data_IF_150076358529
#
_entry.id   IF_150076358529
#
_cell.length_a   1.000
_cell.length_b   1.000
_cell.length_c   1.000
_cell.angle_alpha   90.00
_cell.angle_beta   90.00
_cell.angle_gamma   90.00
#
_symmetry.space_group_name_H-M   'P 1'
#
loop_
_entity.id
_entity.type
_entity.pdbx_description
1 polymer ?
#
# COMPACT_ATOMS: atom_id res chain seq x y z
N UNK A 1 -5.38 9.00 -10.15
CA UNK A 1 -5.55 7.95 -10.16
C UNK A 1 -6.06 7.51 -8.74
N UNK A 2 -4.95 6.96 -8.45
CA UNK A 2 -4.60 6.59 -6.36
C UNK A 2 -5.45 7.71 -5.70
N UNK A 3 -4.61 8.54 -6.00
CA UNK A 3 -5.54 10.30 -5.04
C UNK A 3 -7.07 10.32 -5.21
N UNK A 4 -7.76 10.39 -6.92
CA UNK A 4 -8.96 10.27 -6.70
C UNK A 4 -9.63 9.16 -6.42
N UNK A 5 -8.81 7.87 -5.67
CA UNK A 5 -9.89 6.74 -5.28
C UNK A 5 -9.63 6.94 -3.79
N UNK A 6 -8.86 7.59 -3.15
CA UNK A 6 -8.07 7.37 -2.04
C UNK A 6 -8.27 8.99 -0.78
N UNK A 7 -8.04 9.92 -1.96
CA UNK A 7 -8.46 11.50 -1.22
C UNK A 7 -9.65 11.44 -0.45
N UNK A 8 -9.93 12.15 0.73
CA UNK A 8 -10.99 12.77 1.02
C UNK A 8 -11.85 11.88 1.98
N UNK A 9 -11.76 10.77 1.64
CA UNK A 9 -12.76 9.36 2.52
C UNK A 9 -12.33 9.70 4.25
N UNK A 10 -13.20 9.65 5.07
CA UNK A 10 -13.56 10.25 6.22
C UNK A 10 -12.57 9.10 7.40
N UNK A 11 -12.59 7.63 6.65
CA UNK A 11 -11.97 6.73 7.45
C UNK A 11 -10.65 5.76 6.49
N UNK A 12 -9.83 5.66 7.24
CA UNK A 12 -8.58 4.89 6.79
C UNK A 12 -8.67 3.85 5.63
N UNK A 13 -8.32 3.76 4.21
CA UNK A 13 -8.43 2.60 3.66
C UNK A 13 -6.58 2.42 3.27
N UNK A 14 -6.47 0.93 3.64
CA UNK A 14 -5.22 -0.01 3.04
C UNK A 14 -5.31 -0.52 1.63
N UNK A 15 -5.33 0.20 0.76
CA UNK A 15 -4.97 -0.48 -0.97
C UNK A 15 -3.95 -0.82 -1.57
N UNK A 16 -4.00 -1.96 -2.39
CA UNK A 16 -2.89 -2.40 -3.50
C UNK A 16 -3.39 -2.32 -4.56
N UNK A 17 -2.44 -1.83 -5.47
CA UNK A 17 -2.50 -1.94 -6.85
C UNK A 17 -1.65 -2.97 -7.10
N UNK A 18 -2.01 -4.32 -7.98
CA UNK A 18 -1.41 -5.66 -8.02
C UNK A 18 -1.04 -5.36 -9.65
N UNK A 19 0.26 -5.43 -10.11
CA UNK A 19 0.84 -5.05 -11.40
C UNK A 19 1.53 -6.77 -12.04
N UNK A 20 1.60 -6.98 -13.44
CA UNK A 20 2.50 -8.05 -13.58
C UNK A 20 3.77 -7.75 -14.41
N UNK A 21 4.78 -8.88 -14.47
CA UNK A 21 5.81 -8.17 -14.71
C UNK A 21 6.61 -6.68 -15.81
N UNK A 22 5.90 -6.11 -16.80
CA UNK A 22 6.41 -5.15 -17.17
C UNK A 22 5.17 -3.76 -16.43
N UNK A 23 5.07 -4.12 -15.13
CA UNK A 23 4.39 -3.25 -14.36
C UNK A 23 2.95 -2.53 -14.70
N UNK A 24 2.18 -3.45 -15.40
CA UNK A 24 1.20 -3.28 -15.75
C UNK A 24 -0.30 -3.33 -14.85
N UNK A 25 -1.41 -2.58 -14.60
CA UNK A 25 -2.11 -3.13 -13.78
C UNK A 25 -2.85 -4.19 -14.06
N UNK A 26 -3.19 -4.76 -12.85
CA UNK A 26 -3.96 -6.04 -13.37
C UNK A 26 -5.10 -5.77 -12.42
N UNK A 27 -5.36 -5.14 -11.30
CA UNK A 27 -6.16 -4.58 -10.61
C UNK A 27 -6.00 -3.67 -9.14
N UNK A 28 -6.92 -3.31 -9.11
CA UNK A 28 -6.93 -2.25 -7.31
C UNK A 28 -8.17 -2.96 -6.73
N UNK A 29 -7.09 -2.99 -5.31
CA UNK A 29 -7.66 -3.55 -4.24
C UNK A 29 -7.93 -2.54 -2.80
N UNK A 30 -9.00 -2.57 -2.01
CA UNK A 30 -9.20 -1.89 -1.10
C UNK A 30 -9.40 -2.72 -0.17
N UNK A 31 -7.99 -3.59 0.77
CA UNK A 31 -8.19 -4.99 1.54
C UNK A 31 -8.71 -4.80 2.90
N UNK A 32 -8.22 -3.06 3.28
CA UNK A 32 -8.70 -2.94 4.96
C UNK A 32 -9.39 -1.71 5.33
N UNK A 33 -10.13 -1.68 5.98
CA UNK A 33 -10.71 -0.24 6.53
C UNK A 33 -10.86 -0.37 8.44
N UNK A 34 -10.80 1.31 8.29
CA UNK A 34 -10.99 1.68 9.76
C UNK A 34 -9.28 2.13 10.01
N UNK A 35 -8.95 2.08 11.23
CA UNK A 35 -7.65 2.63 12.17
C UNK A 35 -6.91 1.63 11.28
N UNK A 36 -5.36 2.33 10.35
CA UNK A 36 -4.71 1.42 10.10
C UNK A 36 -3.31 1.66 10.71
N UNK A 37 -2.86 0.14 11.09
CA UNK A 37 -1.43 0.29 11.96
C UNK A 37 -1.35 -0.76 11.79
N UNK A 38 0.37 -1.34 12.45
CA UNK A 38 1.01 -2.68 12.31
C UNK A 38 -0.03 -3.78 12.35
N UNK A 39 -0.94 -3.61 13.12
CA UNK A 39 -1.90 -4.99 13.46
C UNK A 39 -3.14 -4.55 12.92
N UNK A 40 -3.22 -4.04 12.18
CA UNK A 40 -4.51 -3.94 11.16
C UNK A 40 -4.39 -4.66 9.79
N UNK A 41 -2.87 -4.73 9.26
CA UNK A 41 -2.89 -4.94 7.80
C UNK A 41 -1.80 -6.46 8.12
N UNK A 42 -2.96 -7.44 7.38
CA UNK A 42 -2.55 -9.16 8.12
C UNK A 42 -1.53 -8.95 6.30
N UNK A 43 -0.31 -9.14 6.73
CA UNK A 43 0.70 -9.70 5.47
C UNK A 43 0.10 -10.53 4.97
N UNK A 44 -0.18 -11.87 5.61
CA UNK A 44 -0.97 -13.29 4.75
C UNK A 44 -2.01 -12.85 4.12
N UNK A 45 -2.86 -11.50 3.94
CA UNK A 45 -3.90 -11.32 3.37
C UNK A 45 -3.34 -10.80 2.28
N UNK A 46 -2.44 -9.88 2.14
CA UNK A 46 -2.21 -9.30 0.94
C UNK A 46 -1.38 -10.34 0.19
N UNK A 47 -0.75 -11.18 0.36
CA UNK A 47 -0.06 -12.08 -0.09
C UNK A 47 -0.96 -12.79 -0.88
N UNK A 48 -1.93 -13.50 0.03
CA UNK A 48 -3.00 -14.22 -0.28
C UNK A 48 -3.63 -13.56 -1.79
N UNK A 49 -3.61 -12.03 -1.93
CA UNK A 49 -4.82 -11.24 -3.37
C UNK A 49 -3.44 -11.40 -3.83
N UNK A 50 -2.13 -11.00 -3.97
CA UNK A 50 -1.47 -11.13 -4.76
C UNK A 50 -1.03 -12.15 -5.71
N UNK A 51 -1.21 -13.09 -4.76
CA UNK A 51 -1.20 -14.94 -5.59
C UNK A 51 -1.94 -15.07 -6.24
N UNK A 52 -3.43 -14.53 -5.78
CA UNK A 52 -4.50 -15.24 -6.81
C UNK A 52 -4.54 -14.13 -8.15
N UNK A 53 -3.93 -12.66 -8.15
CA UNK A 53 -3.49 -12.03 -9.51
C UNK A 53 -2.68 -12.40 -10.34
N UNK A 54 -2.16 -13.22 -9.58
CA UNK A 54 -0.61 -13.87 -10.53
C UNK A 54 0.41 -12.49 -10.61
N UNK A 55 0.49 -11.63 -9.31
CA UNK A 55 1.08 -10.22 -9.72
C UNK A 55 2.28 -10.60 -9.21
N UNK A 56 3.70 -10.18 -10.02
CA UNK A 56 5.07 -9.82 -9.95
C UNK A 56 5.16 -8.63 -9.41
N UNK A 57 4.52 -7.69 -8.88
CA UNK A 57 4.86 -6.56 -8.35
C UNK A 57 3.42 -5.95 -7.76
N UNK A 58 3.69 -5.20 -6.72
CA UNK A 58 2.74 -4.34 -5.94
C UNK A 58 3.14 -2.48 -5.77
N UNK A 59 2.37 -1.84 -5.54
CA UNK A 59 1.78 -0.91 -4.96
C UNK A 59 1.18 -0.51 -3.73
N UNK A 60 1.55 -0.51 -2.55
CA UNK A 60 0.90 -0.29 -1.66
C UNK A 60 0.09 1.58 -1.59
N UNK A 61 -0.90 1.39 -1.12
CA UNK A 61 -1.23 3.05 -0.85
C UNK A 61 -2.17 3.03 0.45
N UNK A 62 -2.62 4.43 1.00
CA UNK A 62 -3.05 4.28 2.12
C UNK A 62 -3.45 6.03 2.49
N UNK A 63 -4.52 6.58 2.83
CA UNK A 63 -4.99 7.78 3.16
C UNK A 63 -4.81 7.67 4.66
N UNK A 64 -4.73 9.22 4.43
CA UNK A 64 -4.91 9.58 5.87
C UNK A 64 -6.23 10.77 6.41
N UNK A 65 -7.23 10.40 6.72
CA UNK A 65 -7.82 11.74 7.35
C UNK A 65 -7.75 12.47 7.49
N UNK A 66 -6.73 12.65 8.62
CA UNK A 66 -6.21 13.86 9.02
C UNK A 66 -5.62 15.28 8.17
N UNK A 67 -5.84 14.29 6.73
CA UNK A 67 -4.87 15.51 5.60
C UNK A 67 -3.79 15.57 5.47
N UNK A 68 -2.65 15.14 6.39
CA UNK A 68 -1.70 15.13 6.48
C UNK A 68 -0.94 13.81 5.75
N UNK A 69 0.11 14.18 4.69
CA UNK A 69 0.20 12.49 4.16
C UNK A 69 1.87 12.15 5.02
N UNK A 70 2.27 13.04 5.85
CA UNK A 70 3.72 12.37 6.68
C UNK A 70 3.67 10.66 7.07
N UNK A 71 4.49 10.24 6.45
CA UNK A 71 4.32 8.78 6.99
C UNK A 71 4.30 8.47 8.56
N UNK A 72 3.90 7.59 9.02
CA UNK A 72 4.34 7.47 10.55
C UNK A 72 4.81 6.52 10.78
N UNK A 73 5.49 6.24 11.70
CA UNK A 73 6.40 5.12 12.42
C UNK A 73 5.53 4.05 12.05
N UNK A 74 4.29 3.53 12.23
CA UNK A 74 3.34 2.00 11.88
C UNK A 74 3.67 2.15 10.15
N UNK A 75 3.24 3.24 9.52
CA UNK A 75 3.18 3.12 8.09
C UNK A 75 4.96 2.79 7.56
N UNK A 76 5.90 3.00 8.07
CA UNK A 76 7.24 2.12 7.90
C UNK A 76 7.33 0.76 7.98
N UNK A 77 6.91 0.44 9.41
CA UNK A 77 6.13 -0.76 10.25
C UNK A 77 5.54 -1.75 9.34
N UNK A 78 4.61 -1.29 8.52
CA UNK A 78 3.95 -2.23 8.11
C UNK A 78 4.60 -2.36 6.58
N UNK A 79 5.05 -1.34 6.30
CA UNK A 79 6.36 -1.60 5.18
C UNK A 79 7.00 -2.46 4.72
N UNK A 80 7.77 -2.30 6.48
CA UNK A 80 8.97 -3.43 6.17
C UNK A 80 8.33 -5.10 6.54
N UNK A 81 7.11 -4.95 7.03
CA UNK A 81 6.81 -6.32 7.01
C UNK A 81 6.04 -7.04 6.03
N UNK A 82 5.75 -6.34 4.69
CA UNK A 82 4.96 -6.24 3.85
C UNK A 82 5.92 -6.64 2.34
N UNK A 83 7.28 -6.11 2.79
CA UNK A 83 8.16 -6.00 1.32
C UNK A 83 8.91 -7.57 1.75
N UNK A 84 8.83 -8.20 3.20
CA UNK A 84 9.53 -9.38 3.41
C UNK A 84 8.44 -10.23 3.17
N UNK A 85 7.00 -10.17 3.86
CA UNK A 85 6.23 -11.42 3.58
C UNK A 85 6.28 -11.51 1.62
N UNK A 86 5.87 -10.70 1.35
CA UNK A 86 6.22 -10.50 -0.67
C UNK A 86 7.19 -10.81 -0.97
N UNK A 87 8.25 -10.94 -0.56
CA UNK A 87 9.50 -10.69 -1.42
C UNK A 87 10.05 -12.26 -0.93
N UNK A 88 9.34 -13.11 -0.44
CA UNK A 88 9.56 -14.65 -0.12
C UNK A 88 8.57 -14.88 -1.20
N UNK A 89 7.56 -14.67 -1.42
CA UNK A 89 7.24 -14.75 -2.77
C UNK A 89 7.52 -14.35 -4.06
N UNK A 90 8.60 -13.64 -4.09
CA UNK A 90 9.18 -12.81 -5.00
C UNK A 90 8.28 -12.12 -5.82
N UNK A 91 7.54 -11.12 -5.02
CA UNK A 91 7.05 -10.04 -5.50
C UNK A 91 6.79 -8.92 -4.74
N UNK A 92 7.91 -8.15 -5.91
CA UNK A 92 8.32 -6.73 -5.51
C UNK A 92 7.08 -5.56 -5.00
N UNK A 93 7.67 -5.19 -3.76
CA UNK A 93 6.95 -3.80 -3.64
C UNK A 93 7.50 -2.40 -4.08
N UNK A 94 7.18 -2.26 -5.11
CA UNK A 94 7.88 -0.68 -5.55
C UNK A 94 7.32 0.48 -5.04
N UNK A 95 6.60 0.35 -4.28
CA UNK A 95 6.28 2.08 -3.78
C UNK A 95 5.02 1.75 -2.21
N UNK A 96 5.15 2.70 -1.50
CA UNK A 96 4.26 2.71 -0.38
C UNK A 96 3.67 4.30 -0.57
N UNK A 97 2.71 4.41 -0.97
CA UNK A 97 2.05 5.60 -1.15
C UNK A 97 0.99 6.40 0.07
N UNK A 98 1.36 7.46 0.49
CA UNK A 98 0.50 7.72 1.97
C UNK A 98 -0.20 8.88 1.16
N UNK A 99 -0.84 9.06 1.28
CA UNK A 99 -2.22 9.68 0.53
C UNK A 99 -3.03 10.91 1.83
N UNK A 100 -2.85 12.50 1.69
CA UNK A 100 -3.09 13.28 2.27
C UNK A 100 -4.03 14.17 1.34
N UNK A 101 -5.05 15.17 1.94
CA UNK A 101 -5.62 16.17 1.22
C UNK A 101 -4.75 17.15 0.34
N UNK A 102 -3.73 17.53 0.46
CA UNK A 102 -3.21 18.61 -0.46
C UNK A 102 -1.86 17.72 -1.35
N UNK A 103 -1.81 16.30 -1.10
CA UNK A 103 -0.60 15.66 -1.76
C UNK A 103 -0.46 14.44 -1.30
N UNK A 104 0.43 13.64 -1.71
CA UNK A 104 1.26 12.15 -1.65
C UNK A 104 2.65 12.49 -1.51
N UNK A 105 2.69 11.24 -0.42
CA UNK A 105 4.27 10.91 -0.08
C UNK A 105 4.72 9.38 -0.47
N UNK A 106 5.84 9.16 -1.41
CA UNK A 106 6.05 8.19 -1.44
C UNK A 106 7.26 7.90 -0.78
N UNK A 107 7.22 6.56 -0.42
CA UNK A 107 8.36 5.89 -0.08
C UNK A 107 9.88 5.76 -0.52
N UNK A 108 9.62 5.18 -1.41
CA UNK A 108 10.52 4.84 -2.42
C UNK A 108 11.43 6.16 -2.27
N UNK A 109 10.19 7.19 -3.10
CA UNK A 109 11.15 8.22 -3.55
C UNK A 109 11.60 8.44 -2.09
N UNK A 110 11.44 8.63 -0.68
CA UNK A 110 12.48 8.91 0.45
C UNK A 110 13.45 7.75 1.12
N UNK A 111 13.44 6.89 -0.11
CA UNK A 111 14.45 5.88 0.58
C UNK A 111 14.43 5.15 1.39
N UNK A 112 12.92 4.87 1.79
CA UNK A 112 12.51 4.14 3.09
C UNK A 112 11.88 2.62 2.45
N UNK A 113 11.78 2.54 1.30
CA UNK A 113 11.60 0.58 0.94
C UNK A 113 12.58 -0.44 0.80
#
# INVERSE_FOLDING_TARGET
LLTARLRGLPYEVFACLFLDNKHRLIAFEQLFQGTIDAAAVYPREVVRRAMEHNAAAVILAHNHPSGVAEPSQSDHAITRRLVEALGLMEIRVLDHLVIGDGGWVSLAARGAL
#
